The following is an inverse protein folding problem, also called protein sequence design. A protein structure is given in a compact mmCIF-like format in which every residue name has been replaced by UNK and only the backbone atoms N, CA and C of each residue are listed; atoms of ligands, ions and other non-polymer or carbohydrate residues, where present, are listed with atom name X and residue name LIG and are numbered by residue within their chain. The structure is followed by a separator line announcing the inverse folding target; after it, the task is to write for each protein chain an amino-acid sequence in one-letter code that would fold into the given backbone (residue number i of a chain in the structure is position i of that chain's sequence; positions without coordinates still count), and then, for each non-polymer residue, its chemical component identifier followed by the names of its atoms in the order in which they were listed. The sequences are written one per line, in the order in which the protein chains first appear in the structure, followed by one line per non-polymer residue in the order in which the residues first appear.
data_IF_680517656924
#
_entry.id   IF_680517656924
#
_cell.length_a   1.000
_cell.length_b   1.000
_cell.length_c   1.000
_cell.angle_alpha   90.00
_cell.angle_beta   90.00
_cell.angle_gamma   90.00
#
_symmetry.space_group_name_H-M   'P 1'
#
loop_
_entity.id
_entity.type
_entity.pdbx_description
1 polymer ?
#
# COMPACT_ATOMS: atom_id res chain seq x y z
N UNK A 1 2.61 9.46 -9.56
CA UNK A 1 2.31 9.53 -8.49
C UNK A 1 3.42 9.00 -7.66
N UNK A 2 4.55 9.31 -7.77
CA UNK A 2 5.54 7.80 -6.69
C UNK A 2 4.82 8.35 -5.23
N UNK A 3 5.06 7.24 -4.67
CA UNK A 3 5.12 7.16 -3.53
C UNK A 3 6.07 7.82 -2.39
N UNK A 4 5.93 9.23 -2.35
CA UNK A 4 6.91 9.38 -1.01
C UNK A 4 7.07 8.47 0.02
N UNK A 5 8.28 7.98 0.44
CA UNK A 5 8.98 7.27 1.31
C UNK A 5 8.31 7.68 2.89
N UNK A 6 8.24 6.87 3.55
CA UNK A 6 7.88 7.13 4.46
C UNK A 6 8.92 8.01 5.59
N UNK A 7 9.99 8.21 5.85
CA UNK A 7 10.52 9.63 6.19
C UNK A 7 10.63 10.79 5.48
N UNK A 8 10.23 10.78 4.09
CA UNK A 8 9.88 12.48 3.52
C UNK A 8 8.30 12.44 4.23
N UNK A 9 7.23 11.61 4.54
CA UNK A 9 6.03 12.08 5.20
C UNK A 9 6.17 12.60 6.79
N UNK A 10 7.29 11.55 7.02
CA UNK A 10 7.90 12.41 8.50
C UNK A 10 8.28 13.58 8.82
N UNK A 11 9.58 13.95 7.80
CA UNK A 11 9.78 15.00 7.42
C UNK A 11 8.96 16.57 7.28
N UNK A 12 7.44 16.25 6.11
CA UNK A 12 6.69 17.25 6.30
C UNK A 12 5.65 17.17 7.36
N UNK A 13 5.42 16.12 8.13
CA UNK A 13 4.49 16.28 9.18
C UNK A 13 5.40 17.09 10.13
N UNK A 14 6.64 17.27 10.14
CA UNK A 14 7.05 17.74 11.36
C UNK A 14 7.46 19.23 10.81
N UNK A 15 7.53 19.70 9.51
CA UNK A 15 7.63 20.96 9.24
C UNK A 15 6.35 21.70 9.18
N UNK A 16 5.15 21.06 9.06
CA UNK A 16 3.82 21.78 9.41
C UNK A 16 3.40 21.83 11.01
N UNK A 17 4.29 20.83 11.78
CA UNK A 17 3.76 21.23 12.61
C UNK A 17 4.49 22.20 13.53
N UNK A 18 6.26 22.47 13.19
CA UNK A 18 6.66 23.19 13.32
C UNK A 18 6.13 24.85 12.55
N UNK A 19 5.50 25.06 11.79
CA UNK A 19 5.07 26.05 11.16
C UNK A 19 3.54 26.49 12.11
N UNK A 20 3.08 24.87 12.48
CA UNK A 20 1.86 25.73 13.09
C UNK A 20 2.21 25.68 14.48
N UNK A 21 2.96 25.71 15.42
CA UNK A 21 3.75 26.12 16.49
C UNK A 21 3.93 27.74 16.77
N UNK A 22 4.95 28.07 15.56
CA UNK A 22 5.14 29.03 14.92
C UNK A 22 3.79 30.31 15.44
N UNK A 23 2.99 29.95 14.45
CA UNK A 23 2.07 30.38 14.26
C UNK A 23 0.90 30.75 15.26
N UNK A 24 0.97 29.67 15.98
CA UNK A 24 0.18 29.96 17.66
C UNK A 24 0.93 30.57 18.59
N UNK A 25 2.26 30.61 18.26
CA UNK A 25 2.96 31.59 19.20
C UNK A 25 3.19 33.39 18.93
N UNK A 26 3.18 33.09 17.60
CA UNK A 26 2.84 34.67 17.06
C UNK A 26 1.68 35.01 17.49
N UNK A 27 0.02 34.42 17.48
CA UNK A 27 -0.72 34.68 17.98
C UNK A 27 -0.99 34.96 19.39
N UNK A 28 -0.67 34.12 20.03
CA UNK A 28 -0.56 34.59 21.52
C UNK A 28 0.42 35.75 22.11
N UNK A 29 1.42 35.85 21.29
CA UNK A 29 2.08 37.17 21.53
C UNK A 29 1.37 38.70 21.11
N UNK A 30 0.21 38.19 20.27
CA UNK A 30 -0.47 39.02 19.91
C UNK A 30 -1.87 39.26 20.59
N UNK A 31 -1.93 38.95 22.15
CA UNK A 31 -3.04 38.60 23.09
C UNK A 31 -4.47 37.93 22.39
N UNK A 32 -4.12 37.50 21.29
CA UNK A 32 -5.94 36.27 20.72
C UNK A 32 -5.82 35.67 21.61
N UNK A 33 -7.34 36.24 22.14
CA UNK A 33 -8.28 34.97 23.05
C UNK A 33 -8.11 33.32 22.49
N UNK A 34 -7.42 32.63 23.32
CA UNK A 34 -7.80 31.20 22.63
C UNK A 34 -8.65 30.19 21.40
N UNK A 35 -9.86 30.78 21.79
CA UNK A 35 -11.20 30.83 21.05
C UNK A 35 -10.66 31.16 19.59
N UNK A 36 -10.44 32.44 19.59
CA UNK A 36 -9.83 33.54 18.43
C UNK A 36 -8.98 32.66 17.60
N UNK A 37 -7.85 31.95 18.51
CA UNK A 37 -6.60 31.20 17.61
C UNK A 37 -6.76 30.24 17.10
N UNK A 38 -8.16 29.19 17.69
CA UNK A 38 -8.78 28.48 17.49
C UNK A 38 -9.26 28.60 15.75
N UNK A 39 -10.10 29.61 15.79
CA UNK A 39 -10.42 29.58 14.51
C UNK A 39 -10.29 30.61 13.45
N UNK A 40 -8.81 30.80 13.72
CA UNK A 40 -7.80 31.63 12.48
C UNK A 40 -7.40 29.97 11.69
N UNK A 41 -7.87 30.48 10.38
CA UNK A 41 -7.96 29.88 9.02
C UNK A 41 -7.01 29.34 9.06
N UNK A 42 -5.22 30.27 9.16
CA UNK A 42 -4.20 29.52 8.94
C UNK A 42 -4.04 28.19 9.99
N UNK A 43 -4.30 28.29 10.81
CA UNK A 43 -4.18 27.30 12.53
C UNK A 43 -4.78 26.37 11.64
N UNK A 44 -6.14 26.54 11.42
CA UNK A 44 -7.23 25.37 11.09
C UNK A 44 -6.60 24.64 10.06
N UNK A 45 -5.76 25.42 8.30
CA UNK A 45 -5.28 24.54 7.29
C UNK A 45 -4.58 23.73 7.61
N UNK A 46 -3.41 24.61 8.39
CA UNK A 46 -2.31 23.66 9.38
C UNK A 46 -2.39 22.54 9.87
N UNK A 47 -3.74 22.51 10.82
CA UNK A 47 -3.84 21.54 11.37
C UNK A 47 -4.63 20.25 10.15
N UNK A 48 -5.16 20.31 9.35
CA UNK A 48 -5.60 19.68 8.69
C UNK A 48 -4.27 19.19 7.71
N UNK A 49 -3.59 20.15 7.29
CA UNK A 49 -2.36 18.87 6.72
C UNK A 49 -1.34 18.12 7.43
N UNK A 50 -1.13 18.45 8.72
CA UNK A 50 -0.78 17.67 10.31
C UNK A 50 -1.88 16.64 9.94
N UNK A 51 -3.15 16.58 10.05
CA UNK A 51 -3.79 15.08 9.96
C UNK A 51 -3.95 14.45 8.54
N UNK A 52 -3.74 14.86 7.62
CA UNK A 52 -3.60 14.41 6.37
C UNK A 52 -1.95 13.32 6.52
N UNK A 53 -0.96 14.12 6.86
CA UNK A 53 -0.14 13.51 6.85
C UNK A 53 0.36 12.61 7.98
N UNK A 54 -0.39 12.43 8.45
CA UNK A 54 -0.79 11.32 10.12
C UNK A 54 -1.58 9.97 9.63
N UNK A 55 -2.54 10.39 8.93
CA UNK A 55 -3.21 9.59 8.06
C UNK A 55 -2.58 8.59 7.19
N UNK A 56 -1.90 8.99 6.42
CA UNK A 56 -0.79 8.82 5.30
C UNK A 56 -0.03 7.56 5.68
N UNK A 57 0.80 8.39 6.70
CA UNK A 57 1.58 7.72 7.48
C UNK A 57 1.09 6.30 8.13
N UNK A 58 -0.22 6.63 8.70
CA UNK A 58 -0.91 5.02 9.19
C UNK A 58 -1.01 3.96 8.07
N UNK A 59 -1.35 4.40 6.98
CA UNK A 59 -1.76 3.55 5.83
C UNK A 59 -0.23 3.06 5.55
N UNK A 60 0.60 3.77 5.70
CA UNK A 60 1.80 3.14 5.19
C UNK A 60 2.19 1.95 6.54
N UNK A 61 2.18 2.26 7.82
CA UNK A 61 2.24 1.29 8.89
C UNK A 61 1.66 0.06 8.57
N UNK A 62 0.29 0.42 7.96
CA UNK A 62 -0.39 -0.80 8.07
C UNK A 62 -0.16 -1.89 7.48
N UNK A 63 0.11 -1.05 5.99
CA UNK A 63 0.92 -2.04 4.71
C UNK A 63 2.50 -2.58 5.33
N UNK A 64 3.34 -1.99 5.90
CA UNK A 64 4.80 -2.50 6.40
C UNK A 64 3.94 -3.62 7.36
N UNK A 65 2.88 -3.64 8.43
CA UNK A 65 2.59 -4.55 9.36
C UNK A 65 1.79 -5.94 8.69
N UNK A 66 0.76 -5.58 7.48
CA UNK A 66 0.86 -6.47 6.27
C UNK A 66 1.32 -7.56 5.70
N UNK A 67 2.49 -6.94 5.25
CA UNK A 67 3.60 -7.34 4.85
C UNK A 67 4.11 -8.12 5.34
N UNK A 68 4.50 -7.85 6.36
CA UNK A 68 5.19 -8.71 7.74
C UNK A 68 4.50 -9.82 8.10
N UNK A 69 2.76 -9.75 8.17
CA UNK A 69 2.34 -11.33 8.21
C UNK A 69 2.13 -12.07 7.44
N UNK A 70 2.25 -11.28 5.79
CA UNK A 70 1.97 -12.29 4.57
C UNK A 70 3.66 -13.09 4.17
N UNK A 71 5.10 -12.03 5.15
CA UNK A 71 6.18 -13.12 4.77
C UNK A 71 5.99 -13.85 6.03
N UNK A 72 5.40 -13.62 7.17
CA UNK A 72 5.44 -14.84 8.10
C UNK A 72 4.70 -16.36 7.81
N UNK A 73 3.10 -15.98 7.23
CA UNK A 73 2.43 -16.52 6.88
C UNK A 73 3.55 -17.52 5.45
N UNK A 74 4.20 -16.91 4.62
CA UNK A 74 5.14 -17.94 3.50
C UNK A 74 5.89 -18.64 4.36
N UNK A 75 6.93 -17.87 5.02
CA UNK A 75 7.78 -18.59 6.16
C UNK A 75 7.19 -20.11 6.60
N UNK A 76 6.17 -19.80 7.48
CA UNK A 76 5.36 -21.44 7.75
C UNK A 76 5.17 -22.06 6.54
N UNK A 77 4.40 -21.35 5.68
CA UNK A 77 4.41 -22.53 4.71
C UNK A 77 5.48 -23.27 3.78
N UNK A 78 7.11 -22.36 3.85
CA UNK A 78 8.13 -23.12 3.51
C UNK A 78 8.96 -23.81 4.32
N UNK A 79 8.29 -23.41 5.79
CA UNK A 79 8.92 -24.35 6.53
C UNK A 79 7.86 -26.01 7.16
N UNK A 80 6.46 -25.80 6.77
CA UNK A 80 6.04 -27.47 6.67
C UNK A 80 7.07 -27.82 4.96
N UNK A 81 7.07 -28.66 5.65
CA UNK A 81 7.67 -29.40 4.12
C UNK A 81 6.35 -29.95 3.24
N UNK A 82 6.78 -29.28 1.88
CA UNK A 82 5.49 -30.28 0.95
C UNK A 82 5.53 -31.29 1.22
N UNK A 83 4.25 -31.74 2.01
CA UNK A 83 3.61 -33.34 1.57
C UNK A 83 4.25 -33.70 0.34
N UNK A 84 4.82 -34.79 -0.20
CA UNK A 84 5.15 -34.64 -1.66
C UNK A 84 3.80 -35.44 -1.77
N UNK A 85 2.68 -34.97 -2.87
CA UNK A 85 1.42 -35.68 -3.06
C UNK A 85 2.44 -36.93 -4.14
N UNK A 86 2.34 -38.31 -3.41
CA UNK A 86 2.87 -39.02 -3.56
C UNK A 86 3.20 -39.14 -5.24
N UNK A 87 4.04 -40.06 -6.09
CA UNK A 87 4.02 -40.13 -7.08
C UNK A 87 2.66 -41.21 -7.43
N UNK A 88 1.40 -41.30 -7.99
CA UNK A 88 0.94 -42.17 -8.55
C UNK A 88 -0.30 -41.13 -9.32
N UNK A 89 0.30 -42.09 -10.83
CA UNK A 89 0.11 -41.68 -12.08
C UNK A 89 0.89 -41.09 -12.56
N UNK A 90 1.86 -41.13 -13.16
CA UNK A 90 2.11 -41.49 -14.73
C UNK A 90 1.20 -42.13 -15.69
N UNK A 91 0.95 -41.73 -16.71
CA UNK A 91 0.54 -42.62 -17.92
C UNK A 91 -0.73 -42.27 -17.59
N UNK A 92 -1.91 -41.34 -18.24
CA UNK A 92 -2.64 -41.27 -18.70
C UNK A 92 -3.41 -40.22 -18.91
N UNK A 93 -2.81 -38.99 -19.63
CA UNK A 93 -3.78 -37.90 -20.47
C UNK A 93 -2.29 -37.70 -21.31
N UNK A 94 -3.39 -38.38 -22.50
CA UNK A 94 -2.69 -37.98 -23.77
C UNK A 94 -3.57 -36.65 -23.94
N UNK A 95 -2.75 -35.87 -24.19
CA UNK A 95 -2.72 -34.51 -25.23
C UNK A 95 -4.00 -34.46 -25.91
N UNK A 96 -5.11 -34.51 -25.27
CA UNK A 96 -6.46 -33.85 -25.94
C UNK A 96 -5.72 -32.60 -26.87
N UNK A 97 -5.40 -32.12 -27.66
CA UNK A 97 -5.71 -31.22 -28.55
C UNK A 97 -7.00 -30.39 -28.61
N UNK A 98 -6.32 -28.86 -27.65
CA UNK A 98 -7.19 -27.66 -27.35
C UNK A 98 -7.93 -27.72 -28.60
N UNK A 99 -9.38 -27.15 -28.80
CA UNK A 99 -10.38 -26.96 -29.69
C UNK A 99 -9.99 -26.09 -30.40
N UNK A 100 -9.41 -25.27 -30.07
CA UNK A 100 -8.05 -24.29 -30.90
C UNK A 100 -7.06 -24.62 -31.79
N UNK A 101 -6.51 -25.55 -31.26
CA UNK A 101 -5.09 -26.93 -32.24
C UNK A 101 -6.17 -27.33 -33.33
N UNK A 102 -7.09 -27.86 -33.22
CA UNK A 102 -8.17 -28.75 -33.67
C UNK A 102 -8.33 -27.85 -35.13
N UNK A 103 -9.06 -26.38 -34.92
CA UNK A 103 -9.49 -25.68 -35.68
C UNK A 103 -8.59 -25.14 -36.72
N UNK A 104 -7.50 -25.21 -36.30
CA UNK A 104 -6.02 -24.85 -36.96
C UNK A 104 -5.56 -25.86 -37.59
N UNK A 105 -5.47 -26.98 -37.81
CA UNK A 105 -5.11 -28.25 -38.41
C UNK A 105 -6.32 -28.47 -39.62
N UNK A 106 -7.32 -28.49 -38.89
CA UNK A 106 -8.37 -28.39 -40.18
C UNK A 106 -8.16 -27.36 -41.24
N UNK A 107 -8.11 -26.59 -40.99
CA UNK A 107 -7.78 -24.87 -41.84
C UNK A 107 -6.55 -24.94 -42.66
N UNK A 108 -5.84 -25.96 -42.11
CA UNK A 108 -4.57 -26.09 -42.73
C UNK A 108 -4.52 -27.52 -43.84
N UNK A 109 -4.91 -28.41 -43.22
CA UNK A 109 -5.59 -29.54 -44.43
C UNK A 109 -6.96 -29.10 -45.51
N UNK A 110 -7.40 -27.75 -45.32
CA UNK A 110 -8.37 -27.88 -46.48
C UNK A 110 -7.69 -26.80 -47.35
N UNK A 111 -6.41 -26.22 -47.30
CA UNK A 111 -5.93 -24.86 -47.65
C UNK A 111 -4.94 -25.86 -48.88
N UNK A 112 -4.67 -27.14 -48.87
CA UNK A 112 -3.46 -27.96 -48.95
C UNK A 112 -4.77 -28.58 -50.16
#
# INVERSE_FOLDING_TARGET
MGSQSKEVRLEQKAYWEAKLARRIAELADKSRDPRAISADTVVRKLRAEVRDAGARLRVIENREQQALEMARKKAEKLATPKVKKAKKKQEEEKQEPSKRRQKKQKKQKQKK
#
